data_IF_832611521898
#
_entry.id   IF_832611521898
#
_cell.length_a   1.000
_cell.length_b   1.000
_cell.length_c   1.000
_cell.angle_alpha   90.00
_cell.angle_beta   90.00
_cell.angle_gamma   90.00
#
_symmetry.space_group_name_H-M   'P 1'
#
loop_
_entity.id
_entity.type
_entity.pdbx_description
1 polymer ?
#
# COMPACT_ATOMS: atom_id res chain seq x y z
N UNK A 1 10.93 11.11 -15.69
CA UNK A 1 9.67 10.85 -15.60
C UNK A 1 9.94 9.72 -13.79
N UNK A 2 9.31 10.20 -13.16
CA UNK A 2 8.75 9.16 -11.98
C UNK A 2 9.03 7.43 -12.05
N UNK A 3 9.60 6.91 -11.58
CA UNK A 3 9.13 5.47 -12.08
C UNK A 3 7.65 4.82 -11.72
N UNK A 4 7.38 4.98 -13.43
CA UNK A 4 5.97 4.02 -12.86
C UNK A 4 5.37 3.11 -11.71
N UNK A 5 6.29 2.09 -11.65
CA UNK A 5 6.22 1.00 -10.59
C UNK A 5 7.82 0.50 -10.23
N UNK A 6 8.06 -0.02 -9.11
CA UNK A 6 9.21 -0.74 -8.90
C UNK A 6 9.21 -1.83 -8.89
N UNK A 7 10.53 -2.55 -9.25
CA UNK A 7 10.32 -4.39 -8.73
C UNK A 7 9.44 -4.97 -8.14
N UNK A 8 8.63 -6.16 -8.11
CA UNK A 8 8.50 -6.69 -7.16
C UNK A 8 9.39 -6.79 -6.12
N UNK A 9 8.77 -6.88 -4.99
CA UNK A 9 9.06 -7.13 -3.90
C UNK A 9 9.35 -8.97 -3.49
N UNK A 10 10.45 -9.46 -3.03
CA UNK A 10 10.29 -10.73 -3.36
C UNK A 10 9.39 -11.45 -1.74
N UNK A 11 8.97 -12.52 -2.59
CA UNK A 11 8.13 -13.48 -1.63
C UNK A 11 6.55 -12.64 -1.66
N UNK A 12 6.17 -11.58 -2.12
CA UNK A 12 4.87 -10.90 -2.01
C UNK A 12 3.68 -11.30 -2.21
N UNK A 13 3.93 -12.11 -3.84
CA UNK A 13 3.07 -13.02 -4.01
C UNK A 13 2.32 -14.18 -2.98
N UNK A 14 3.28 -15.08 -2.76
CA UNK A 14 3.50 -16.00 -1.70
C UNK A 14 2.47 -15.93 -0.35
N UNK A 15 3.29 -14.50 0.23
CA UNK A 15 2.58 -13.82 1.07
C UNK A 15 0.98 -13.52 1.00
N UNK A 16 -0.09 -12.72 -0.06
CA UNK A 16 -0.55 -12.25 -0.21
C UNK A 16 -1.25 -13.16 -0.57
N UNK A 17 -1.27 -14.61 -1.30
CA UNK A 17 -1.80 -15.58 -2.01
C UNK A 17 -2.27 -16.94 -0.22
N UNK A 18 -0.91 -16.74 0.78
CA UNK A 18 -1.25 -17.07 2.05
C UNK A 18 -2.63 -16.04 2.79
N UNK A 19 -2.93 -15.16 2.39
CA UNK A 19 -3.17 -14.75 3.73
C UNK A 19 -4.85 -14.65 3.27
N UNK A 20 -5.37 -14.55 1.79
CA UNK A 20 -6.67 -14.91 1.21
C UNK A 20 -6.79 -16.21 1.09
N UNK A 21 -5.72 -17.49 1.45
CA UNK A 21 -6.17 -19.08 2.12
C UNK A 21 -6.81 -18.93 3.29
N UNK A 22 -5.49 -18.11 4.14
CA UNK A 22 -6.48 -17.89 5.48
C UNK A 22 -7.82 -17.28 5.71
N UNK A 23 -8.43 -16.58 4.77
CA UNK A 23 -9.12 -16.02 4.90
C UNK A 23 -9.42 -14.70 4.79
N UNK A 24 -8.45 -13.68 4.62
CA UNK A 24 -8.03 -12.15 5.14
C UNK A 24 -8.83 -11.53 3.52
N UNK A 25 -9.07 -10.43 3.39
CA UNK A 25 -9.35 -9.46 2.66
C UNK A 25 -8.73 -8.28 3.08
N UNK A 26 -7.88 -8.41 1.26
CA UNK A 26 -6.75 -7.49 1.16
C UNK A 26 -7.13 -6.28 0.40
N UNK A 27 -6.60 -5.11 0.96
CA UNK A 27 -7.08 -3.94 0.45
C UNK A 27 -6.18 -3.14 0.45
N UNK A 28 -5.94 -2.70 -1.00
CA UNK A 28 -4.57 -1.86 -1.56
C UNK A 28 -4.91 -0.20 -1.08
N UNK A 29 -3.95 0.20 -0.13
CA UNK A 29 -4.35 1.80 0.35
C UNK A 29 -2.75 2.34 -0.01
N UNK A 30 -2.80 3.27 -0.96
CA UNK A 30 -1.33 4.16 -1.48
C UNK A 30 -1.91 5.42 -1.69
N UNK A 31 -0.59 6.32 -1.63
CA UNK A 31 -0.84 7.60 -1.82
C UNK A 31 -1.09 7.69 -3.04
N UNK A 32 -0.75 6.89 -4.21
CA UNK A 32 -1.05 7.10 -5.74
C UNK A 32 -2.29 7.36 -6.01
N UNK A 33 -3.30 7.02 -4.92
CA UNK A 33 -5.02 7.04 -5.37
C UNK A 33 -5.31 8.41 -4.64
N UNK A 34 -4.62 9.51 -4.31
CA UNK A 34 -4.61 10.85 -3.90
C UNK A 34 -5.18 11.83 -4.67
N UNK A 35 -5.76 12.57 -4.38
CA UNK A 35 -6.29 13.39 -5.52
C UNK A 35 -5.58 14.98 -5.35
N UNK A 36 -4.28 14.91 -4.57
CA UNK A 36 -3.26 16.26 -4.02
C UNK A 36 -2.02 15.40 -4.70
N UNK A 37 -1.89 14.44 -5.11
CA UNK A 37 -0.60 13.55 -5.37
C UNK A 37 -0.34 13.41 -6.84
N UNK A 38 0.64 14.04 -7.47
CA UNK A 38 1.13 15.05 -8.91
C UNK A 38 0.17 15.81 -9.42
N UNK A 39 0.47 15.59 -10.75
CA UNK A 39 -0.94 16.57 -11.16
C UNK A 39 -2.10 16.43 -11.29
N UNK A 40 -3.24 16.85 -10.78
CA UNK A 40 -4.32 16.51 -11.33
C UNK A 40 -4.76 15.44 -12.54
N UNK A 41 -4.39 15.26 -13.47
CA UNK A 41 -4.49 14.67 -14.29
C UNK A 41 -4.27 13.50 -14.18
N UNK A 42 -2.96 13.02 -13.53
CA UNK A 42 -2.39 11.60 -13.36
C UNK A 42 -3.06 10.74 -12.58
N UNK A 43 -3.74 11.22 -11.66
CA UNK A 43 -4.52 10.23 -10.84
C UNK A 43 -4.95 8.88 -11.63
N UNK A 44 -5.52 8.98 -12.39
CA UNK A 44 -6.44 7.59 -13.48
C UNK A 44 -5.06 7.22 -13.98
N UNK A 45 -3.69 7.78 -14.20
CA UNK A 45 -3.12 7.32 -14.29
C UNK A 45 -2.15 6.20 -13.77
N UNK A 46 -1.78 6.67 -12.29
CA UNK A 46 -1.54 6.05 -11.08
C UNK A 46 -2.85 4.87 -10.83
N UNK A 47 -3.64 4.85 -10.73
CA UNK A 47 -4.57 3.63 -10.25
C UNK A 47 -4.43 3.01 -11.38
N UNK A 48 -4.39 3.05 -12.77
CA UNK A 48 -3.81 2.25 -13.74
C UNK A 48 -2.84 1.40 -13.86
N UNK A 49 -1.65 1.74 -13.00
CA UNK A 49 -0.07 1.67 -12.41
C UNK A 49 -0.43 0.52 -11.62
N UNK A 50 -0.96 0.71 -10.61
CA UNK A 50 -1.43 -0.39 -9.75
C UNK A 50 -2.49 -1.54 -10.14
N UNK A 51 -3.11 -1.45 -10.60
CA UNK A 51 -4.00 -2.46 -11.59
C UNK A 51 -3.58 -2.84 -12.24
N UNK A 52 -2.68 -2.54 -13.40
CA UNK A 52 -1.56 -3.33 -14.39
C UNK A 52 -0.53 -3.95 -13.83
N UNK A 53 0.12 -3.35 -12.51
CA UNK A 53 0.68 -3.89 -11.71
C UNK A 53 0.62 -5.05 -10.90
N UNK A 54 -0.53 -5.04 -10.45
CA UNK A 54 -1.59 -6.29 -9.70
C UNK A 54 -1.94 -7.32 -10.23
N UNK A 55 -2.22 -7.03 -11.89
CA UNK A 55 -2.62 -7.89 -12.68
C UNK A 55 -1.57 -8.95 -13.46
N UNK A 56 -0.19 -7.90 -13.76
CA UNK A 56 0.24 -8.34 -14.51
C UNK A 56 1.59 -9.37 -13.72
N UNK A 57 1.27 -9.13 -12.65
CA UNK A 57 2.26 -10.01 -11.51
C UNK A 57 0.81 -10.79 -11.01
N UNK A 58 -0.05 -11.49 -11.24
CA UNK A 58 -1.47 -12.16 -10.64
C UNK A 58 -1.42 -12.08 -9.28
N UNK A 59 -1.19 -10.77 -8.61
CA UNK A 59 -1.15 -10.39 -7.07
C UNK A 59 -2.83 -10.57 -6.43
N UNK A 60 -2.97 -11.65 -5.73
CA UNK A 60 -4.42 -11.56 -5.24
C UNK A 60 -4.55 -10.07 -4.10
N UNK A 61 -6.04 -9.47 -4.47
CA UNK A 61 -6.36 -8.51 -3.65
C UNK A 61 -7.63 -8.33 -4.38
N UNK A 62 -8.74 -7.65 -2.98
CA UNK A 62 -9.97 -7.81 -3.12
C UNK A 62 -10.62 -6.17 -3.36
N UNK A 63 -9.61 -5.05 -2.87
CA UNK A 63 -10.41 -4.22 -3.19
C UNK A 63 -8.94 -2.90 -2.99
N UNK A 64 -9.22 -1.65 -4.06
CA UNK A 64 -8.07 -0.22 -4.34
C UNK A 64 -8.85 0.68 -3.56
N UNK A 65 -8.37 1.16 -2.80
CA UNK A 65 -9.02 2.15 -1.98
C UNK A 65 -8.67 3.84 -2.46
N UNK A 66 -10.01 4.42 -3.05
CA UNK A 66 -9.96 5.22 -3.79
C UNK A 66 -10.03 6.67 -3.00
N UNK A 67 -10.59 6.41 -1.82
CA UNK A 67 -10.63 7.55 -0.77
C UNK A 67 -9.60 7.54 -0.25
N UNK A 68 -9.64 9.07 0.54
CA UNK A 68 -8.46 9.24 1.18
C UNK A 68 -8.48 9.22 2.72
N UNK A 69 -9.76 8.41 3.04
CA UNK A 69 -10.17 8.39 4.59
C UNK A 69 -9.18 7.04 4.88
N UNK A 70 -8.93 6.98 5.95
CA UNK A 70 -8.26 6.07 6.76
C UNK A 70 -9.11 4.42 6.98
N UNK A 71 -8.66 3.49 6.22
CA UNK A 71 -9.68 2.21 5.92
C UNK A 71 -9.96 1.76 7.56
N UNK A 72 -10.36 1.04 7.73
CA UNK A 72 -10.90 0.37 9.32
C UNK A 72 -10.50 -0.90 9.00
N UNK A 73 -9.10 -1.45 9.69
CA UNK A 73 -8.73 -2.67 9.13
C UNK A 73 -7.92 -3.50 10.41
N UNK A 74 -8.17 -4.84 10.14
CA UNK A 74 -7.16 -5.25 11.51
C UNK A 74 -5.71 -5.18 11.93
N UNK A 75 -5.34 -4.89 10.58
CA UNK A 75 -3.91 -5.07 10.32
C UNK A 75 -3.18 -3.83 9.31
N UNK A 76 -2.32 -3.40 9.05
CA UNK A 76 -1.78 -2.10 8.21
C UNK A 76 -0.17 -3.25 7.56
N UNK A 77 -0.20 -3.43 6.78
CA UNK A 77 0.91 -3.73 5.99
C UNK A 77 1.81 -2.20 4.98
N UNK A 78 3.16 -1.83 5.55
CA UNK A 78 3.28 -0.20 5.09
C UNK A 78 4.94 -0.04 5.69
N UNK A 79 5.85 0.00 4.45
CA UNK A 79 7.03 -0.17 4.34
C UNK A 79 7.67 1.56 5.19
N UNK A 80 6.96 2.32 5.14
CA UNK A 80 7.17 3.67 6.24
C UNK A 80 6.45 3.88 7.60
N UNK A 81 5.52 2.45 8.31
CA UNK A 81 4.96 2.76 9.36
C UNK A 81 6.22 2.30 10.38
N UNK A 82 5.73 2.99 12.04
CA UNK A 82 6.44 3.04 13.01
C UNK A 82 5.57 2.21 13.83
N UNK A 83 5.32 0.53 14.52
CA UNK A 83 4.72 0.07 15.17
C UNK A 83 4.81 0.97 15.98
N UNK A 84 3.64 1.62 16.50
CA UNK A 84 3.31 1.86 18.57
C UNK A 84 3.12 0.74 19.32
N UNK A 85 3.78 1.00 20.28
CA UNK A 85 3.57 0.22 21.27
C UNK A 85 3.67 0.99 22.79
N UNK A 86 3.20 1.86 22.21
CA UNK A 86 2.78 3.20 23.83
C UNK A 86 4.20 3.29 24.20
N UNK A 87 5.13 3.26 23.47
CA UNK A 87 6.29 4.02 23.33
C UNK A 87 6.62 5.34 22.18
N UNK A 88 6.20 6.17 22.53
CA UNK A 88 6.02 7.67 22.06
C UNK A 88 7.73 7.85 21.97
N UNK A 89 8.23 8.16 23.27
CA UNK A 89 9.68 8.78 23.18
C UNK A 89 10.37 8.35 22.84
N UNK A 90 10.74 6.94 22.26
CA UNK A 90 11.44 5.67 21.82
C UNK A 90 11.04 6.39 20.02
N UNK A 91 9.79 5.93 19.60
CA UNK A 91 9.71 6.71 18.56
C UNK A 91 10.07 7.63 18.17
N UNK A 92 9.68 9.14 19.12
CA UNK A 92 10.50 10.55 18.74
C UNK A 92 11.58 10.81 18.45
N UNK A 93 12.31 9.96 19.73
CA UNK A 93 14.44 9.85 19.58
C UNK A 93 14.27 9.23 18.31
N UNK A 94 13.91 8.05 17.20
CA UNK A 94 14.12 7.58 16.11
C UNK A 94 14.10 8.60 14.89
N UNK A 95 12.98 9.80 15.12
CA UNK A 95 12.48 10.02 14.08
C UNK A 95 13.25 11.50 13.49
N UNK A 96 14.25 12.14 15.06
CA UNK A 96 14.78 13.09 14.97
C UNK A 96 16.39 12.53 14.36
N UNK A 97 16.96 11.76 14.68
CA UNK A 97 17.80 11.32 13.76
C UNK A 97 17.94 11.14 11.95
#
# INVERSE_FOLDING_TARGET
AFPDVGPIEPNVKEALETLKAAGYTIKIHSCRTATYWGRHNERADHIMSILNFMRDYRLPYDEIILTMDKPIADVYIDDRAIRYENNWLKIARKLMK
#
